data_IF_556052918266
#
_entry.id   IF_556052918266
#
_cell.length_a   1.000
_cell.length_b   1.000
_cell.length_c   1.000
_cell.angle_alpha   90.00
_cell.angle_beta   90.00
_cell.angle_gamma   90.00
#
_symmetry.space_group_name_H-M   'P 1'
#
loop_
_entity.id
_entity.type
_entity.pdbx_description
1 polymer ?
#
# COMPACT_ATOMS: atom_id res chain seq x y z
N UNK A 1 6.20 -8.36 0.72
CA UNK A 1 4.85 -8.76 1.72
C UNK A 1 3.88 -7.65 0.73
N UNK A 2 3.04 -8.56 0.48
CA UNK A 2 2.05 -7.50 -0.56
C UNK A 2 0.90 -7.14 0.82
N UNK A 3 1.40 -6.68 1.56
CA UNK A 3 0.75 -6.29 2.94
C UNK A 3 -0.11 -5.00 2.20
N UNK A 4 -1.62 -5.13 2.62
CA UNK A 4 -2.56 -3.53 2.47
C UNK A 4 -2.08 -2.66 3.46
N UNK A 5 -2.71 -1.37 3.04
CA UNK A 5 -2.24 0.28 3.27
C UNK A 5 -3.46 0.81 3.66
N UNK A 6 -3.97 1.20 5.16
CA UNK A 6 -4.96 1.95 4.93
C UNK A 6 -4.59 3.54 5.35
N UNK A 7 -5.21 4.43 4.38
CA UNK A 7 -4.55 5.70 3.87
C UNK A 7 -5.61 6.44 4.51
N UNK A 8 -5.80 7.92 5.08
CA UNK A 8 -7.23 9.02 5.41
C UNK A 8 -6.71 10.35 4.45
N UNK A 9 -7.08 10.77 3.98
CA UNK A 9 -6.86 11.56 2.55
C UNK A 9 -8.46 12.43 2.39
N UNK A 10 -7.91 13.90 2.10
CA UNK A 10 -8.81 14.84 1.52
C UNK A 10 -9.08 15.14 -0.17
N UNK A 11 -10.04 15.26 -0.51
CA UNK A 11 -9.71 14.98 -1.96
C UNK A 11 -10.81 16.30 -2.71
N UNK A 12 -9.49 17.40 -3.28
CA UNK A 12 -10.08 18.49 -3.67
C UNK A 12 -10.52 17.93 -5.20
N UNK A 13 -12.52 18.25 -5.26
CA UNK A 13 -12.87 18.48 -6.65
C UNK A 13 -12.42 19.60 -7.10
N UNK A 14 -12.83 19.72 -8.66
CA UNK A 14 -12.98 20.73 -9.51
C UNK A 14 -11.17 21.64 -9.70
N UNK A 15 -10.19 21.14 -9.12
CA UNK A 15 -8.95 21.75 -9.51
C UNK A 15 -7.81 20.40 -9.51
N UNK A 16 -7.50 20.49 -10.91
CA UNK A 16 -5.95 19.22 -10.76
C UNK A 16 -4.64 20.15 -10.90
N UNK A 17 -3.81 19.95 -10.34
CA UNK A 17 -2.66 19.54 -10.39
C UNK A 17 -1.50 18.79 -10.97
N UNK A 18 -0.13 19.24 -11.40
CA UNK A 18 0.56 18.57 -11.98
C UNK A 18 1.35 17.37 -11.25
N UNK A 19 1.34 17.02 -9.65
CA UNK A 19 1.77 16.48 -9.01
C UNK A 19 0.65 15.93 -8.26
N UNK A 20 -1.31 15.67 -8.72
CA UNK A 20 -2.03 15.23 -8.29
C UNK A 20 -2.52 15.56 -6.81
N UNK A 21 -1.62 16.37 -6.41
CA UNK A 21 -1.62 16.75 -4.65
C UNK A 21 -1.42 18.30 -4.65
N UNK A 22 -1.60 18.59 -3.50
CA UNK A 22 -1.67 19.90 -3.07
C UNK A 22 0.14 20.79 -2.95
N UNK A 23 1.05 20.09 -3.66
CA UNK A 23 2.36 20.68 -3.54
C UNK A 23 2.59 20.76 -4.93
N UNK A 24 1.83 20.81 -5.75
CA UNK A 24 1.94 20.98 -7.43
C UNK A 24 0.96 22.38 -7.62
N UNK A 25 1.36 22.47 -9.09
CA UNK A 25 0.76 23.95 -9.92
C UNK A 25 -0.09 23.46 -9.85
N UNK A 26 -1.31 24.31 -10.09
CA UNK A 26 -3.11 24.35 -10.27
C UNK A 26 -2.31 24.29 -12.36
N UNK A 27 -3.04 23.43 -12.78
CA UNK A 27 -3.03 23.34 -14.16
C UNK A 27 -4.44 22.71 -14.75
N UNK A 28 -5.55 23.00 -14.31
CA UNK A 28 -6.66 23.44 -14.49
C UNK A 28 -7.52 23.28 -13.35
N UNK A 29 -8.63 23.97 -13.93
CA UNK A 29 -9.94 24.22 -13.04
C UNK A 29 -11.77 24.00 -13.57
N UNK A 30 -11.94 23.54 -12.66
CA UNK A 30 -13.35 22.70 -13.45
C UNK A 30 -14.67 23.12 -12.52
N UNK A 31 -15.43 24.05 -12.89
CA UNK A 31 -16.98 24.21 -12.64
C UNK A 31 -17.60 22.98 -12.65
N UNK A 32 -17.76 22.59 -11.28
CA UNK A 32 -18.50 21.03 -11.07
C UNK A 32 -19.58 20.83 -9.46
N UNK A 33 -20.32 20.75 -9.69
CA UNK A 33 -21.49 20.96 -8.59
C UNK A 33 -21.98 19.20 -8.25
N UNK A 34 -20.96 18.47 -8.05
CA UNK A 34 -21.48 17.16 -8.20
C UNK A 34 -22.32 16.57 -6.55
N UNK A 35 -23.86 16.04 -6.58
CA UNK A 35 -24.45 15.54 -5.76
C UNK A 35 -23.46 14.52 -4.92
N UNK A 36 -24.26 14.39 -3.48
CA UNK A 36 -23.51 14.02 -2.78
C UNK A 36 -23.43 12.31 -3.44
N UNK A 37 -24.81 11.84 -3.77
CA UNK A 37 -24.67 10.67 -4.64
C UNK A 37 -23.52 9.86 -5.01
N UNK A 38 -23.08 11.43 -6.28
CA UNK A 38 -23.06 10.70 -7.69
C UNK A 38 -20.91 10.70 -6.96
N UNK A 39 -20.82 11.35 -5.99
CA UNK A 39 -19.58 11.56 -5.04
C UNK A 39 -19.09 10.13 -4.85
N UNK A 40 -20.23 9.08 -3.97
CA UNK A 40 -20.27 8.09 -3.48
C UNK A 40 -20.44 6.98 -4.20
N UNK A 41 -21.42 7.10 -5.33
CA UNK A 41 -21.47 6.22 -6.59
C UNK A 41 -19.63 5.87 -7.41
N UNK A 42 -19.32 7.10 -7.95
CA UNK A 42 -17.96 7.26 -8.18
C UNK A 42 -16.72 6.62 -7.98
N UNK A 43 -16.84 6.76 -6.10
CA UNK A 43 -15.70 5.80 -5.43
C UNK A 43 -16.32 4.73 -5.35
N UNK A 44 -17.41 3.82 -5.61
CA UNK A 44 -17.87 2.92 -5.33
C UNK A 44 -17.32 2.08 -6.54
N UNK A 45 -17.33 2.60 -7.48
CA UNK A 45 -17.19 2.32 -9.03
C UNK A 45 -15.45 2.06 -8.88
N UNK A 46 -14.86 3.03 -8.20
CA UNK A 46 -12.97 2.66 -8.02
C UNK A 46 -12.63 1.59 -7.28
N UNK A 47 -13.88 1.16 -6.64
CA UNK A 47 -13.35 -0.66 -4.98
C UNK A 47 -13.06 -1.25 -6.44
N UNK A 48 -12.29 -2.35 -5.80
CA UNK A 48 -12.10 -3.47 -6.23
C UNK A 48 -10.67 -3.78 -7.00
N UNK A 49 -10.79 -4.37 -8.12
CA UNK A 49 -9.48 -4.51 -8.74
C UNK A 49 -9.86 -2.93 -9.71
N UNK A 50 -8.73 -2.74 -9.92
CA UNK A 50 -8.39 -1.55 -11.14
C UNK A 50 -7.20 -1.19 -11.72
N UNK A 51 -7.38 -0.64 -12.67
CA UNK A 51 -5.89 -0.77 -13.07
C UNK A 51 -5.48 1.11 -13.01
N UNK A 52 -4.25 1.40 -12.86
CA UNK A 52 -3.76 2.98 -12.08
C UNK A 52 -2.56 3.31 -13.02
N UNK A 53 -2.27 3.85 -13.82
CA UNK A 53 -1.15 4.77 -14.31
C UNK A 53 -0.14 5.49 -12.93
N UNK A 54 0.90 4.85 -12.76
CA UNK A 54 1.61 5.17 -11.86
C UNK A 54 2.26 6.98 -12.19
N UNK A 55 1.62 7.92 -11.32
CA UNK A 55 1.89 9.62 -11.37
C UNK A 55 3.68 9.69 -11.77
N UNK A 56 4.24 10.72 -12.69
CA UNK A 56 5.19 10.60 -13.28
C UNK A 56 6.04 11.28 -11.68
N UNK A 57 5.44 12.02 -11.06
CA UNK A 57 5.93 11.99 -9.69
C UNK A 57 5.89 11.17 -8.44
N UNK A 58 6.76 10.20 -8.88
CA UNK A 58 6.82 9.12 -8.49
C UNK A 58 8.49 8.52 -7.77
N UNK A 59 8.62 7.56 -6.91
CA UNK A 59 9.98 7.21 -6.71
C UNK A 59 10.09 5.67 -7.64
N UNK A 60 9.32 5.49 -8.57
CA UNK A 60 9.51 4.36 -9.48
C UNK A 60 10.64 4.73 -10.34
N UNK A 61 11.45 3.72 -10.89
CA UNK A 61 12.29 3.53 -11.94
C UNK A 61 12.03 3.35 -13.35
N UNK A 62 12.11 3.87 -14.01
CA UNK A 62 12.20 3.52 -15.78
C UNK A 62 13.36 3.65 -16.54
N UNK A 63 14.16 2.18 -16.90
CA UNK A 63 15.65 2.90 -17.62
C UNK A 63 16.67 3.42 -16.66
N UNK A 64 16.16 2.64 -15.29
CA UNK A 64 17.76 3.28 -14.30
C UNK A 64 17.25 4.52 -13.69
N UNK A 65 16.23 5.32 -14.40
CA UNK A 65 15.90 6.81 -13.25
C UNK A 65 14.77 6.72 -12.97
N UNK A 66 14.76 7.97 -11.66
CA UNK A 66 13.17 7.46 -11.00
C UNK A 66 12.18 8.62 -12.02
N UNK A 67 11.12 8.30 -11.79
CA UNK A 67 9.67 9.06 -12.21
C UNK A 67 10.09 10.71 -12.34
N UNK A 68 10.30 10.84 -10.50
CA UNK A 68 9.95 12.29 -10.26
C UNK A 68 11.46 12.57 -10.56
N UNK A 69 12.82 12.49 -11.01
CA UNK A 69 13.55 13.04 -11.77
C UNK A 69 13.40 13.45 -12.93
N UNK A 70 12.85 12.56 -13.50
CA UNK A 70 12.38 13.01 -15.03
C UNK A 70 11.62 13.85 -15.49
N UNK A 71 10.63 14.13 -14.53
CA UNK A 71 9.57 14.79 -14.08
C UNK A 71 9.92 16.76 -13.97
N UNK A 72 11.19 16.43 -12.83
CA UNK A 72 11.99 17.72 -12.86
C UNK A 72 12.35 18.37 -14.15
N UNK A 73 12.88 17.37 -14.66
CA UNK A 73 13.50 17.75 -16.32
C UNK A 73 12.37 17.92 -17.13
N UNK A 74 11.24 18.24 -16.53
CA UNK A 74 10.53 18.20 -18.15
C UNK A 74 10.23 17.37 -19.20
N UNK A 75 10.64 15.58 -18.91
CA UNK A 75 10.74 14.67 -19.35
C UNK A 75 9.56 13.90 -19.32
N UNK A 76 8.17 13.46 -20.09
CA UNK A 76 7.66 12.94 -19.99
C UNK A 76 7.78 11.56 -20.60
N UNK A 77 7.50 10.08 -19.90
CA UNK A 77 7.38 8.89 -20.18
C UNK A 77 6.10 7.94 -20.12
N UNK A 78 6.24 7.12 -20.69
CA UNK A 78 5.03 6.39 -20.97
C UNK A 78 5.06 5.38 -20.01
N UNK A 79 4.05 5.53 -19.28
CA UNK A 79 3.65 4.25 -17.72
C UNK A 79 2.71 3.33 -17.82
N UNK A 80 3.31 2.49 -18.10
CA UNK A 80 2.46 0.81 -18.22
C UNK A 80 1.29 1.20 -16.91
N UNK A 81 0.14 0.79 -17.01
CA UNK A 81 -1.09 0.71 -15.92
C UNK A 81 -0.34 -0.51 -15.50
N UNK A 82 -1.26 -1.12 -14.08
CA UNK A 82 -1.07 -1.42 -12.89
C UNK A 82 -2.57 -2.13 -12.01
N UNK A 83 -2.35 -3.03 -12.33
CA UNK A 83 -3.63 -3.67 -11.70
C UNK A 83 -3.13 -3.62 -9.78
N UNK A 84 -3.94 -3.00 -9.63
CA UNK A 84 -4.27 -2.59 -7.61
C UNK A 84 -5.49 -2.70 -7.23
N UNK A 85 -5.52 -3.31 -5.71
CA UNK A 85 -6.90 -3.43 -5.64
C UNK A 85 -7.25 -2.77 -4.72
N UNK A 86 -8.36 -1.91 -5.01
CA UNK A 86 -8.33 -0.74 -3.53
C UNK A 86 -10.27 -1.80 -2.53
N UNK A 87 -9.87 -2.18 -1.54
CA UNK A 87 -10.53 -3.02 -0.81
C UNK A 87 -12.11 -2.27 -0.07
N UNK A 88 -11.54 -0.97 0.34
CA UNK A 88 -12.88 0.15 0.72
C UNK A 88 -12.02 1.32 0.14
N UNK A 89 -13.00 2.18 -0.63
CA UNK A 89 -13.04 3.71 -0.75
C UNK A 89 -14.20 4.38 -0.49
N UNK A 90 -14.37 4.58 1.21
CA UNK A 90 -15.28 5.34 2.11
C UNK A 90 -15.30 6.52 1.98
N UNK A 91 -15.86 7.49 1.44
CA UNK A 91 -15.39 8.98 1.14
C UNK A 91 -17.05 9.41 2.07
N UNK A 92 -16.60 10.62 2.38
CA UNK A 92 -17.74 11.56 3.23
C UNK A 92 -17.75 13.24 3.11
N UNK A 93 -18.70 13.77 2.81
CA UNK A 93 -18.73 15.24 2.54
C UNK A 93 -18.01 16.02 3.58
N UNK A 94 -17.59 17.21 3.58
CA UNK A 94 -17.37 18.09 4.67
C UNK A 94 -18.27 19.00 4.65
N UNK A 95 -17.54 20.46 5.42
CA UNK A 95 -18.70 21.72 5.39
C UNK A 95 -18.66 22.47 4.22
N UNK A 96 -17.04 22.41 3.33
CA UNK A 96 -17.35 22.91 1.69
C UNK A 96 -17.62 21.51 0.73
N UNK A 97 -18.53 21.40 0.01
CA UNK A 97 -18.96 20.79 -0.80
C UNK A 97 -18.22 20.38 -1.90
N UNK A 98 -17.10 20.93 -2.32
CA UNK A 98 -15.56 20.62 -2.99
C UNK A 98 -14.88 19.82 -2.18
N UNK A 99 -15.01 19.32 -1.01
CA UNK A 99 -13.93 18.95 0.17
C UNK A 99 -14.28 17.79 0.66
N UNK A 100 -13.86 16.25 0.19
CA UNK A 100 -14.25 15.29 0.55
C UNK A 100 -13.32 14.43 0.98
N UNK A 101 -13.66 13.73 2.99
CA UNK A 101 -12.75 13.39 3.49
C UNK A 101 -12.86 11.52 2.87
N UNK A 102 -11.49 10.77 3.00
CA UNK A 102 -11.90 9.26 2.65
C UNK A 102 -10.84 8.30 3.47
N UNK A 103 -11.45 7.44 3.56
CA UNK A 103 -10.64 6.45 4.19
C UNK A 103 -10.51 5.46 3.27
N UNK A 104 -9.28 4.82 2.79
CA UNK A 104 -8.45 3.85 1.69
C UNK A 104 -8.00 2.70 2.28
N UNK A 105 -8.60 1.62 2.13
CA UNK A 105 -8.05 0.18 2.18
C UNK A 105 -7.36 0.07 0.76
N UNK A 106 -6.19 -0.61 0.78
CA UNK A 106 -5.92 -1.03 -0.54
C UNK A 106 -4.22 -1.55 -0.57
N UNK A 107 -4.27 -2.72 -1.67
CA UNK A 107 -3.19 -2.85 -1.44
C UNK A 107 -1.64 -2.39 -2.41
N UNK A 108 -0.64 -2.79 -1.99
CA UNK A 108 0.76 -2.30 -2.10
C UNK A 108 0.87 -2.10 -3.25
N UNK A 109 1.39 -0.89 -3.48
CA UNK A 109 1.75 -0.11 -5.17
C UNK A 109 0.27 0.62 -5.89
N UNK A 110 -0.85 0.98 -4.57
CA UNK A 110 -1.34 2.14 -5.27
C UNK A 110 -1.37 3.60 -4.44
N UNK A 111 -0.94 4.01 -5.97
CA UNK A 111 -1.24 5.53 -5.27
C UNK A 111 -2.66 6.44 -5.56
N UNK A 112 -2.68 6.28 -4.27
CA UNK A 112 -3.84 7.44 -3.72
C UNK A 112 -4.06 8.84 -4.87
N UNK A 113 -2.56 9.68 -4.74
CA UNK A 113 -2.79 10.65 -5.50
C UNK A 113 -3.48 10.11 -7.16
N UNK A 114 -3.09 9.49 -7.84
CA UNK A 114 -4.24 8.86 -8.99
C UNK A 114 -5.24 8.73 -8.70
N UNK A 115 -5.90 7.51 -7.27
CA UNK A 115 -7.04 7.25 -7.24
C UNK A 115 -8.40 8.69 -6.86
N UNK A 116 -7.65 9.63 -6.71
CA UNK A 116 -8.48 10.78 -6.27
C UNK A 116 -8.35 11.93 -7.52
N UNK A 117 -7.40 11.54 -8.47
CA UNK A 117 -7.72 12.33 -9.71
C UNK A 117 -8.54 11.55 -10.84
N UNK A 118 -8.57 10.43 -10.26
CA UNK A 118 -9.65 9.19 -11.33
C UNK A 118 -11.04 9.79 -10.68
N UNK A 119 -11.41 10.08 -9.43
CA UNK A 119 -12.55 10.18 -8.69
C UNK A 119 -12.87 11.71 -9.65
N UNK A 120 -11.86 12.44 -10.03
CA UNK A 120 -12.55 13.71 -10.31
C UNK A 120 -12.87 13.80 -11.62
N UNK A 121 -12.14 12.58 -12.76
CA UNK A 121 -12.12 12.07 -14.01
C UNK A 121 -13.68 11.28 -14.26
N UNK A 122 -14.09 10.67 -13.04
CA UNK A 122 -15.33 9.97 -13.10
C UNK A 122 -16.44 10.55 -13.44
N UNK A 123 -16.10 12.27 -12.21
CA UNK A 123 -17.28 12.99 -11.79
C UNK A 123 -17.20 14.18 -13.03
N UNK A 124 -17.20 14.05 -14.32
CA UNK A 124 -16.23 14.61 -15.47
C UNK A 124 -15.82 16.21 -15.27
N UNK A 125 -14.78 16.27 -14.41
CA UNK A 125 -13.96 17.11 -13.92
C UNK A 125 -12.69 16.80 -13.12
N UNK A 126 -12.02 17.68 -12.68
CA UNK A 126 -10.34 17.04 -12.24
C UNK A 126 -10.60 17.51 -10.51
N UNK A 127 -9.32 16.64 -9.42
CA UNK A 127 -9.57 16.37 -8.52
C UNK A 127 -7.53 16.48 -8.17
N UNK A 128 -7.43 17.01 -7.19
CA UNK A 128 -6.21 16.76 -6.62
C UNK A 128 -6.50 16.32 -4.85
N UNK A 129 -5.46 15.03 -4.39
CA UNK A 129 -5.49 15.09 -2.54
C UNK A 129 -4.87 16.07 -2.46
N UNK A 130 -5.29 16.18 -1.05
CA UNK A 130 -4.70 17.00 0.03
C UNK A 130 -4.27 16.04 1.73
N UNK A 131 -3.45 16.57 2.66
CA UNK A 131 -3.56 16.11 3.91
C UNK A 131 -3.53 14.46 3.79
N UNK A 132 -2.43 13.82 2.90
CA UNK A 132 -2.51 12.24 2.90
C UNK A 132 -2.01 11.48 3.97
N UNK A 133 -2.65 10.93 5.04
CA UNK A 133 -1.73 10.35 5.76
C UNK A 133 -1.90 9.18 5.77
N UNK A 134 -0.93 7.98 6.51
CA UNK A 134 -0.80 6.49 5.71
C UNK A 134 -1.31 6.30 7.63
N UNK A 135 -2.52 5.42 7.83
CA UNK A 135 -2.61 4.99 8.91
C UNK A 135 -2.58 3.53 9.78
N UNK A 136 -2.26 2.92 8.39
CA UNK A 136 -2.05 1.42 8.33
C UNK A 136 -1.43 0.75 7.59
N UNK A 137 -0.24 -0.26 7.62
CA UNK A 137 0.76 -0.68 7.06
C UNK A 137 0.85 -2.25 7.66
N UNK A 138 -0.20 -3.11 7.08
CA UNK A 138 0.33 -4.57 7.63
C UNK A 138 -0.68 -4.43 8.81
N UNK A 139 -0.27 -5.20 9.69
CA UNK A 139 -0.89 -5.62 10.99
C UNK A 139 -0.51 -3.83 11.76
N UNK A 140 0.35 -3.31 11.30
CA UNK A 140 0.66 -2.27 12.15
C UNK A 140 -0.41 -0.86 11.79
N UNK A 141 -0.68 -0.78 13.06
CA UNK A 141 -1.41 0.84 13.24
C UNK A 141 -0.98 2.12 13.94
N UNK A 142 -0.99 3.28 13.30
CA UNK A 142 -0.91 4.18 13.65
C UNK A 142 -0.51 4.52 14.76
N UNK A 143 -1.67 3.95 15.89
CA UNK A 143 -1.51 4.16 17.50
C UNK A 143 -0.50 3.30 18.06
N UNK A 144 0.33 2.74 17.05
CA UNK A 144 1.25 1.45 17.94
C UNK A 144 2.77 2.25 17.28
N UNK A 145 2.34 3.50 16.40
CA UNK A 145 3.38 3.77 16.12
C UNK A 145 4.54 5.01 17.26
N UNK A 146 5.87 5.36 17.61
CA UNK A 146 6.48 6.05 18.51
C UNK A 146 6.95 7.20 17.38
N UNK A 147 6.99 8.18 17.77
CA UNK A 147 7.90 9.39 17.45
C UNK A 147 9.33 9.15 17.21
N UNK A 148 9.78 8.99 16.23
CA UNK A 148 11.22 8.88 15.91
C UNK A 148 12.53 9.17 16.96
N UNK A 149 12.07 10.06 17.62
CA UNK A 149 13.04 10.85 18.79
C UNK A 149 12.36 9.82 20.30
N UNK A 150 11.54 9.09 20.02
CA UNK A 150 11.10 8.14 21.21
C UNK A 150 11.05 6.55 20.84
N UNK A 151 11.33 6.09 19.48
CA UNK A 151 11.37 5.02 19.45
C UNK A 151 12.45 3.70 19.93
N UNK A 152 11.98 2.82 20.06
CA UNK A 152 12.53 1.44 20.55
C UNK A 152 12.41 0.40 19.70
N UNK A 153 13.14 -0.47 20.14
CA UNK A 153 13.57 -1.47 19.14
C UNK A 153 12.32 -2.22 19.44
N UNK A 154 11.59 -2.99 18.40
CA UNK A 154 11.19 -4.37 18.84
C UNK A 154 11.32 -5.69 18.51
N UNK A 155 10.69 -6.40 18.91
CA UNK A 155 11.41 -8.08 18.88
C UNK A 155 10.39 -7.93 17.17
N UNK A 156 12.27 -9.03 16.49
CA UNK A 156 11.82 -8.70 14.55
C UNK A 156 10.42 -10.11 14.59
N UNK A 157 9.92 -10.77 15.72
CA UNK A 157 8.93 -11.50 15.50
C UNK A 157 7.51 -10.50 14.62
N UNK A 158 7.09 -9.58 15.52
CA UNK A 158 6.90 -8.33 15.57
C UNK A 158 5.97 -7.78 13.90
N UNK A 159 7.42 -8.01 13.41
CA UNK A 159 7.56 -7.40 12.03
C UNK A 159 6.80 -8.49 10.66
N UNK A 160 6.58 -10.10 11.17
CA UNK A 160 5.83 -10.93 10.70
C UNK A 160 4.69 -11.63 11.67
N UNK A 161 4.18 -10.74 12.43
CA UNK A 161 3.00 -11.07 13.43
C UNK A 161 1.91 -11.38 12.16
N UNK A 162 1.26 -10.53 10.89
CA UNK A 162 0.47 -11.23 10.05
C UNK A 162 0.58 -11.87 9.38
N UNK A 163 1.35 -13.13 9.43
CA UNK A 163 1.76 -14.49 9.07
C UNK A 163 1.49 -15.47 9.90
N UNK A 164 1.13 -16.93 9.73
CA UNK A 164 0.66 -17.85 10.57
C UNK A 164 2.01 -18.29 11.01
N UNK A 165 2.40 -19.27 12.44
CA UNK A 165 3.39 -19.26 13.36
C UNK A 165 3.62 -20.87 12.89
N UNK A 166 4.59 -21.36 12.90
CA UNK A 166 4.70 -22.71 12.73
C UNK A 166 6.35 -22.88 14.10
N UNK A 167 5.80 -23.56 15.19
CA UNK A 167 7.04 -23.90 16.35
C UNK A 167 7.60 -24.98 15.35
N UNK A 168 8.89 -24.66 15.51
CA UNK A 168 10.10 -25.75 15.36
C UNK A 168 10.18 -26.58 16.62
N UNK A 169 10.38 -28.04 15.97
CA UNK A 169 11.85 -29.10 16.48
C UNK A 169 13.03 -28.66 16.76
N UNK A 170 14.00 -29.05 17.50
CA UNK A 170 15.35 -28.83 17.55
C UNK A 170 15.81 -29.12 16.11
N UNK A 171 15.12 -30.70 15.71
CA UNK A 171 15.52 -31.01 14.80
C UNK A 171 15.62 -30.15 13.24
N UNK A 172 13.91 -29.77 13.64
CA UNK A 172 13.43 -28.80 12.16
C UNK A 172 14.64 -27.37 12.25
N UNK A 173 14.97 -26.40 13.39
CA UNK A 173 15.25 -25.56 13.54
C UNK A 173 16.98 -25.78 13.06
N UNK A 174 17.38 -26.88 13.38
CA UNK A 174 18.82 -27.30 12.36
C UNK A 174 18.78 -27.28 11.39
N UNK A 175 17.76 -27.81 10.33
CA UNK A 175 17.53 -28.25 9.43
C UNK A 175 17.51 -27.13 8.93
N UNK A 176 16.41 -25.76 9.38
CA UNK A 176 15.94 -24.68 8.59
C UNK A 176 17.57 -23.62 8.65
N UNK A 177 17.79 -23.07 10.10
CA UNK A 177 19.55 -22.43 10.20
C UNK A 177 20.49 -23.04 8.81
N UNK A 178 20.23 -24.06 8.94
CA UNK A 178 21.37 -24.71 7.10
C UNK A 178 20.98 -24.43 6.10
N UNK A 179 19.20 -23.91 5.60
CA UNK A 179 18.82 -22.91 4.53
C UNK A 179 17.98 -24.72 4.04
N UNK A 180 17.72 -25.68 5.16
CA UNK A 180 16.32 -26.56 4.74
C UNK A 180 15.38 -26.17 4.50
N UNK A 181 14.57 -27.04 3.87
CA UNK A 181 13.11 -26.28 3.75
C UNK A 181 12.08 -27.77 4.85
N UNK A 182 10.92 -27.23 5.36
CA UNK A 182 10.17 -27.81 6.16
C UNK A 182 9.29 -29.12 4.93
N UNK A 183 8.68 -29.58 5.52
CA UNK A 183 8.08 -30.58 4.79
C UNK A 183 6.09 -29.96 4.34
N UNK A 184 5.88 -30.36 3.39
CA UNK A 184 4.14 -29.57 3.04
C UNK A 184 3.13 -29.97 4.43
N UNK A 185 3.17 -31.01 5.04
CA UNK A 185 2.44 -30.84 6.23
C UNK A 185 2.70 -30.30 7.24
N UNK A 186 4.19 -29.75 7.54
CA UNK A 186 4.29 -28.70 8.60
C UNK A 186 3.73 -27.18 8.14
N UNK A 187 3.08 -26.77 6.87
CA UNK A 187 3.02 -25.66 6.37
C UNK A 187 1.78 -25.88 5.57
N UNK A 188 0.75 -25.69 6.56
CA UNK A 188 -0.78 -25.76 5.80
C UNK A 188 -1.16 -24.29 5.51
N UNK A 189 -2.14 -24.13 4.42
CA UNK A 189 -2.17 -22.59 3.93
C UNK A 189 -1.46 -22.57 2.38
N UNK A 190 -1.30 -21.24 2.27
CA UNK A 190 -0.84 -20.92 0.88
C UNK A 190 0.55 -19.81 1.50
N UNK A 191 1.02 -19.83 2.94
CA UNK A 191 2.21 -18.77 3.11
C UNK A 191 2.13 -17.73 2.93
N UNK A 192 2.91 -16.31 3.44
CA UNK A 192 4.55 -17.36 4.13
C UNK A 192 3.86 -17.22 5.79
N UNK A 193 4.87 -18.47 6.10
CA UNK A 193 4.88 -18.54 7.61
C UNK A 193 5.78 -18.20 8.46
N UNK A 194 5.89 -17.38 9.64
CA UNK A 194 6.50 -17.20 10.29
C UNK A 194 7.45 -18.91 11.07
N UNK A 195 8.54 -18.69 10.84
CA UNK A 195 9.10 -20.34 11.65
C UNK A 195 9.56 -19.88 13.32
N UNK A 196 9.10 -20.23 14.51
CA UNK A 196 9.77 -19.60 15.63
C UNK A 196 10.55 -20.76 16.38
N UNK A 197 10.78 -20.48 16.95
CA UNK A 197 11.64 -21.64 18.37
C UNK A 197 10.40 -21.89 19.48
N UNK A 198 10.58 -22.88 20.35
CA UNK A 198 9.48 -22.90 21.62
C UNK A 198 9.32 -21.48 22.24
N UNK A 199 10.75 -20.23 22.36
CA UNK A 199 10.31 -19.44 23.03
C UNK A 199 10.33 -18.09 22.39
N UNK A 200 9.70 -18.11 21.06
CA UNK A 200 9.01 -17.35 20.12
C UNK A 200 9.44 -16.73 19.28
N UNK A 201 11.34 -17.24 19.55
CA UNK A 201 12.19 -16.36 18.87
C UNK A 201 11.95 -16.61 17.45
N UNK A 202 11.79 -15.71 16.46
CA UNK A 202 12.02 -15.85 14.83
C UNK A 202 12.82 -16.47 14.24
N UNK A 203 12.93 -17.82 13.76
CA UNK A 203 14.37 -18.06 13.13
C UNK A 203 14.39 -18.10 11.29
N UNK A 204 13.31 -18.26 10.98
CA UNK A 204 13.27 -17.72 9.59
C UNK A 204 11.47 -17.24 9.05
N UNK A 205 11.30 -16.53 7.86
CA UNK A 205 10.36 -17.02 7.36
C UNK A 205 10.00 -18.00 5.38
N UNK A 206 9.07 -18.59 5.98
CA UNK A 206 9.23 -20.00 4.62
C UNK A 206 8.17 -19.33 3.57
N UNK A 207 8.57 -19.56 2.32
CA UNK A 207 7.18 -19.10 1.75
C UNK A 207 6.52 -20.27 0.75
N UNK A 208 5.61 -19.85 0.02
CA UNK A 208 5.06 -21.35 -0.80
C UNK A 208 4.97 -20.28 -2.69
N UNK A 209 5.96 -20.83 -3.28
CA UNK A 209 5.93 -20.81 -4.74
C UNK A 209 5.63 -21.94 -5.34
N UNK A 210 4.95 -21.96 -6.59
CA UNK A 210 4.56 -22.65 -7.41
C UNK A 210 4.29 -24.47 -6.75
N UNK A 211 3.42 -23.82 -5.22
CA UNK A 211 3.05 -25.20 -4.75
C UNK A 211 3.95 -26.00 -3.83
N UNK A 212 5.32 -25.12 -3.83
CA UNK A 212 6.58 -25.94 -2.69
C UNK A 212 6.77 -24.95 -1.88
N UNK A 213 7.16 -25.31 -1.14
CA UNK A 213 7.71 -24.19 0.19
C UNK A 213 9.17 -24.26 0.44
N UNK A 214 9.48 -22.81 0.23
CA UNK A 214 10.75 -22.73 -0.45
C UNK A 214 11.14 -21.50 0.72
N UNK A 215 12.21 -21.54 1.18
CA UNK A 215 13.15 -20.64 2.25
C UNK A 215 13.39 -19.28 1.90
N UNK A 216 12.45 -18.22 2.31
CA UNK A 216 12.41 -16.77 1.84
C UNK A 216 13.73 -16.18 2.68
N UNK A 217 13.46 -16.41 3.76
CA UNK A 217 14.53 -15.54 4.95
C UNK A 217 15.44 -16.69 6.07
N UNK A 218 16.22 -16.89 6.29
CA UNK A 218 16.70 -17.04 7.87
C UNK A 218 17.40 -16.24 8.88
N UNK A 219 17.44 -15.93 9.97
CA UNK A 219 17.52 -15.30 10.32
C UNK A 219 19.15 -15.36 11.28
N UNK A 220 20.20 -14.37 11.08
CA UNK A 220 21.31 -15.33 12.01
C UNK A 220 20.93 -15.24 13.30
N UNK A 221 21.87 -15.99 14.09
CA UNK A 221 22.06 -15.87 15.31
C UNK A 221 21.89 -15.28 15.93
#
# INVERSE_FOLDING_TARGET
TASFKTYEVEIVLGIETDTLDSSGQVVAEHRMSPEPTEVVEAASALTGTIEQIPPMVSARRIGGRRLHELAREGIEVDREARSVQIRKFDIRPTDDPMIWRAVVDCSAGTYIRTLGADLGIALEGGAHIRNLRRTKSGGFGIQECDKISEATLRPVLELVRDLDRVVLTDQEMSLVRNGGRLVNERTEGVGPWALTDSSSNLIAVHEKVDGQVVVGVVLPE
#
